data_IF_538815910463
#
_entry.id   IF_538815910463
#
_cell.length_a   1.000
_cell.length_b   1.000
_cell.length_c   1.000
_cell.angle_alpha   90.00
_cell.angle_beta   90.00
_cell.angle_gamma   90.00
#
_symmetry.space_group_name_H-M   'P 1'
#
loop_
_entity.id
_entity.type
_entity.pdbx_description
1 polymer ?
#
# COMPACT_ATOMS: atom_id res chain seq x y z
N UNK A 1 8.67 -22.89 -12.73
CA UNK A 1 7.14 -22.36 -12.83
C UNK A 1 6.77 -22.14 -12.15
N UNK A 2 7.13 -20.58 -11.97
CA UNK A 2 5.88 -19.76 -12.14
C UNK A 2 4.86 -19.53 -11.50
N UNK A 3 4.66 -19.58 -10.05
CA UNK A 3 3.48 -18.73 -9.80
C UNK A 3 3.95 -17.86 -8.73
N UNK A 4 3.49 -16.72 -9.88
CA UNK A 4 3.18 -15.08 -10.01
C UNK A 4 1.72 -14.74 -9.67
N UNK A 5 1.70 -15.16 -8.75
CA UNK A 5 0.15 -15.41 -7.82
C UNK A 5 -0.59 -13.38 -8.40
N UNK A 6 -0.84 -13.05 -9.06
CA UNK A 6 -1.85 -12.07 -8.69
C UNK A 6 -3.17 -12.42 -7.55
N UNK A 7 -3.11 -12.42 -6.25
CA UNK A 7 -3.57 -12.69 -5.40
C UNK A 7 -4.86 -11.67 -5.30
N UNK A 8 -6.36 -11.67 -6.23
CA UNK A 8 -7.22 -10.78 -5.50
C UNK A 8 -8.09 -11.29 -4.85
N UNK A 9 -8.24 -10.50 -3.61
CA UNK A 9 -8.54 -10.87 -1.88
C UNK A 9 -9.95 -10.18 -1.90
N UNK A 10 -10.77 -10.24 -3.06
CA UNK A 10 -11.81 -9.90 -3.06
C UNK A 10 -13.04 -10.69 -2.18
N UNK A 11 -13.05 -10.83 -0.66
CA UNK A 11 -13.66 -10.89 0.42
C UNK A 11 -13.31 -10.73 1.66
N UNK A 12 -14.13 -10.31 2.85
CA UNK A 12 -14.35 -9.91 3.63
C UNK A 12 -13.74 -11.06 4.56
N UNK A 13 -13.42 -11.93 4.54
CA UNK A 13 -13.37 -12.97 5.72
C UNK A 13 -12.44 -14.45 5.20
N UNK A 14 -11.29 -14.06 4.87
CA UNK A 14 -10.04 -15.14 4.95
C UNK A 14 -9.14 -14.42 5.24
N UNK A 15 -8.34 -14.65 6.26
CA UNK A 15 -6.74 -14.22 6.43
C UNK A 15 -6.24 -15.62 6.13
N UNK A 16 -5.53 -15.05 4.90
CA UNK A 16 -4.48 -15.92 4.17
C UNK A 16 -3.12 -15.05 3.86
N UNK A 17 -2.51 -15.34 4.97
CA UNK A 17 -1.16 -14.80 4.93
C UNK A 17 -0.63 -15.76 3.71
N UNK A 18 0.08 -14.97 2.60
CA UNK A 18 0.78 -15.22 1.96
C UNK A 18 1.94 -15.91 1.99
N UNK A 19 2.40 -17.21 2.09
CA UNK A 19 3.89 -17.83 2.53
C UNK A 19 4.67 -17.77 1.44
N UNK A 20 5.38 -16.65 1.46
CA UNK A 20 6.58 -16.28 0.67
C UNK A 20 6.57 -15.85 -0.73
N UNK A 21 7.15 -15.35 -1.17
CA UNK A 21 7.61 -14.72 -2.92
C UNK A 21 7.85 -13.70 -3.17
N UNK A 22 7.98 -12.87 -4.17
CA UNK A 22 6.98 -11.46 -4.67
C UNK A 22 6.01 -11.30 -5.18
N UNK A 23 5.11 -11.19 -4.13
CA UNK A 23 3.92 -11.13 -4.50
C UNK A 23 3.23 -9.80 -4.70
N UNK A 24 1.56 -9.71 -5.94
CA UNK A 24 1.14 -8.60 -6.11
C UNK A 24 -0.45 -8.98 -5.57
N UNK A 25 -0.48 -7.84 -4.51
CA UNK A 25 -1.45 -7.58 -3.77
C UNK A 25 -2.56 -7.11 -3.58
N UNK A 26 -3.75 -6.81 -3.79
CA UNK A 26 -5.12 -6.16 -4.25
C UNK A 26 -5.97 -6.01 -2.87
N UNK A 27 -6.37 -5.56 -2.29
CA UNK A 27 -7.46 -5.71 -1.36
C UNK A 27 -8.74 -5.45 -2.40
N UNK A 28 -8.81 -4.61 -3.15
CA UNK A 28 -10.20 -4.14 -3.88
C UNK A 28 -10.98 -3.01 -3.11
N UNK A 29 -11.83 -2.95 -3.06
CA UNK A 29 -12.77 -2.11 -2.55
C UNK A 29 -13.56 -2.80 -0.89
N UNK A 30 -13.64 -1.28 -0.11
CA UNK A 30 -13.59 -1.57 0.98
C UNK A 30 -12.15 -1.55 2.10
N UNK A 31 -12.64 -1.69 3.08
CA UNK A 31 -11.37 -1.75 4.16
C UNK A 31 -10.86 -3.32 4.28
N UNK A 32 -9.53 -3.29 3.79
CA UNK A 32 -8.91 -4.57 3.93
C UNK A 32 -7.73 -4.28 4.58
N UNK A 33 -7.23 -6.15 5.18
CA UNK A 33 -6.14 -6.14 6.32
C UNK A 33 -5.14 -7.04 4.89
N UNK A 34 -4.23 -6.50 4.69
CA UNK A 34 -2.50 -6.75 4.12
C UNK A 34 -1.94 -7.53 4.64
N UNK A 35 -0.95 -8.79 3.88
CA UNK A 35 -0.77 -9.03 4.19
C UNK A 35 0.61 -10.00 3.21
N UNK A 36 1.91 -9.10 3.12
CA UNK A 36 3.00 -9.82 1.94
C UNK A 36 3.40 -11.06 2.51
N UNK A 37 3.84 -11.22 3.48
CA UNK A 37 5.01 -12.48 4.29
C UNK A 37 6.24 -12.05 3.78
N UNK A 38 7.32 -13.15 2.98
CA UNK A 38 8.18 -12.57 2.79
C UNK A 38 8.69 -12.65 1.55
N UNK A 39 9.55 -11.61 1.07
CA UNK A 39 9.94 -11.46 -0.41
C UNK A 39 9.97 -9.61 -0.53
N UNK A 40 9.46 -9.58 -2.18
CA UNK A 40 9.69 -7.95 -2.44
C UNK A 40 8.20 -7.75 -2.76
N UNK A 41 7.37 -7.67 -2.04
CA UNK A 41 5.97 -7.28 -2.56
C UNK A 41 5.30 -6.38 -2.90
N UNK A 42 4.28 -6.29 -3.95
CA UNK A 42 3.50 -5.46 -4.10
C UNK A 42 1.95 -5.10 -3.89
N UNK A 43 1.80 -3.80 -2.97
CA UNK A 43 0.37 -3.92 -2.45
C UNK A 43 -0.19 -2.92 -3.39
N UNK A 44 -0.99 -2.86 -4.07
CA UNK A 44 -1.84 -2.42 -5.25
C UNK A 44 -2.85 -1.92 -5.30
N UNK A 45 -3.07 -0.41 -5.75
CA UNK A 45 -3.99 0.55 -4.92
C UNK A 45 -4.53 0.96 -6.67
N UNK A 46 -5.43 0.46 -6.70
CA UNK A 46 -6.17 0.60 -8.39
C UNK A 46 -7.05 1.98 -8.34
N UNK A 47 -7.08 2.62 -9.25
CA UNK A 47 -7.82 4.16 -9.32
C UNK A 47 -8.99 3.51 -9.32
N UNK A 48 -10.23 4.08 -8.81
CA UNK A 48 -11.68 3.62 -8.76
C UNK A 48 -12.03 2.90 -8.03
N UNK A 49 -10.86 1.74 -7.70
CA UNK A 49 -11.21 0.27 -7.16
C UNK A 49 -10.69 0.44 -5.56
N UNK A 50 -9.67 1.04 -5.12
CA UNK A 50 -9.24 1.48 -3.71
C UNK A 50 -9.11 2.90 -3.23
N UNK A 51 -8.94 3.26 -2.28
CA UNK A 51 -8.61 4.36 -1.17
C UNK A 51 -9.85 5.63 -1.64
N UNK A 52 -11.16 5.04 -1.83
CA UNK A 52 -12.30 5.76 -1.84
C UNK A 52 -12.64 6.23 -0.43
N UNK A 53 -13.63 6.83 -0.38
CA UNK A 53 -13.80 7.92 0.77
C UNK A 53 -14.53 6.72 1.84
N UNK A 54 -13.91 7.00 2.87
CA UNK A 54 -14.17 5.91 4.17
C UNK A 54 -14.02 4.65 3.94
N UNK A 55 -12.64 4.41 3.00
CA UNK A 55 -12.02 3.12 3.17
C UNK A 55 -10.47 3.26 3.97
N UNK A 56 -10.69 2.06 4.97
CA UNK A 56 -9.62 2.00 6.03
C UNK A 56 -8.60 0.60 5.64
N UNK A 57 -7.15 0.69 5.36
CA UNK A 57 -6.40 -0.52 5.16
C UNK A 57 -5.58 -0.58 5.80
N UNK A 58 -4.95 -1.57 5.92
CA UNK A 58 -3.90 -1.74 7.02
C UNK A 58 -3.29 -2.75 6.42
N UNK A 59 -1.72 -2.17 5.87
CA UNK A 59 -0.61 -3.20 5.71
C UNK A 59 -0.09 -3.86 6.94
N UNK A 60 0.64 -5.16 7.13
CA UNK A 60 0.66 -5.80 8.15
C UNK A 60 2.27 -5.88 8.72
N UNK A 61 2.65 -5.70 7.89
CA UNK A 61 4.06 -6.65 7.42
C UNK A 61 4.86 -5.56 6.15
N UNK A 62 4.79 -4.48 6.24
CA UNK A 62 5.90 -3.57 4.72
C UNK A 62 6.90 -4.02 5.13
N UNK A 63 7.82 -4.78 4.69
CA UNK A 63 9.29 -4.38 4.84
C UNK A 63 9.57 -3.14 3.94
N UNK A 64 10.02 -2.01 4.81
CA UNK A 64 10.76 -0.77 3.92
C UNK A 64 12.08 -1.11 2.99
N UNK A 65 12.22 -0.20 1.60
CA UNK A 65 13.54 -0.53 1.09
C UNK A 65 13.25 -1.60 0.54
N UNK A 66 12.09 -2.74 0.47
CA UNK A 66 11.82 -4.13 -0.71
C UNK A 66 10.42 -3.81 -1.29
N UNK A 67 9.38 -3.76 0.02
CA UNK A 67 8.18 -4.07 -0.60
C UNK A 67 7.96 -2.40 -1.36
N UNK A 68 6.52 -2.63 -2.25
CA UNK A 68 5.94 -1.53 -3.06
C UNK A 68 4.37 -0.89 -2.49
N UNK A 69 3.97 -0.08 -2.72
CA UNK A 69 2.99 1.03 -2.11
C UNK A 69 2.75 1.08 -4.04
N UNK A 70 1.82 0.34 -4.39
CA UNK A 70 1.84 0.67 -5.76
C UNK A 70 0.02 1.86 -6.35
N UNK A 71 0.63 2.82 -6.93
CA UNK A 71 -1.23 3.21 -7.70
C UNK A 71 -1.09 2.49 -8.62
N UNK A 72 -2.25 2.01 -9.30
CA UNK A 72 -2.21 1.83 -10.43
C UNK A 72 -3.17 2.59 -11.12
N UNK A 73 -3.11 3.09 -12.34
CA UNK A 73 -4.15 4.01 -12.72
C UNK A 73 -4.01 5.04 -12.75
N UNK A 74 -2.97 5.70 -11.37
CA UNK A 74 -3.02 7.06 -11.06
C UNK A 74 -2.67 7.80 -12.08
N UNK A 75 -1.90 8.00 -13.22
CA UNK A 75 -1.45 8.47 -14.53
C UNK A 75 0.02 8.12 -14.35
N UNK A 76 0.87 8.19 -15.95
CA UNK A 76 1.94 7.46 -16.18
C UNK A 76 3.10 8.52 -15.78
N UNK A 77 2.97 9.52 -15.17
CA UNK A 77 4.26 10.42 -15.52
C UNK A 77 4.07 11.57 -14.28
N UNK A 78 3.72 10.54 -12.83
CA UNK A 78 4.03 10.75 -11.08
C UNK A 78 5.54 10.77 -11.18
N UNK A 79 6.45 11.87 -10.93
CA UNK A 79 7.30 11.55 -9.72
C UNK A 79 7.15 11.52 -8.62
N UNK A 80 7.55 9.84 -8.24
CA UNK A 80 7.66 9.69 -6.86
C UNK A 80 8.34 10.54 -5.77
N UNK A 81 9.48 10.99 -6.33
CA UNK A 81 10.18 12.19 -5.11
C UNK A 81 9.39 12.96 -4.87
N UNK A 82 8.92 14.01 -6.05
CA UNK A 82 7.90 15.20 -5.78
C UNK A 82 6.89 14.89 -5.17
N UNK A 83 6.00 13.94 -5.30
CA UNK A 83 4.86 13.33 -4.56
C UNK A 83 5.50 13.18 -2.89
N UNK A 84 5.79 12.24 -2.62
CA UNK A 84 6.93 11.62 -1.74
C UNK A 84 6.66 13.24 -0.82
N UNK A 85 7.73 14.28 -1.36
CA UNK A 85 7.97 14.97 -0.36
C UNK A 85 6.93 15.73 -0.51
N UNK A 86 5.83 15.88 -1.46
CA UNK A 86 4.31 17.16 -0.90
C UNK A 86 3.75 16.39 0.06
N UNK A 87 3.66 15.13 -0.38
CA UNK A 87 2.82 14.13 1.22
C UNK A 87 3.19 14.59 2.51
N UNK A 88 4.75 14.16 2.36
CA UNK A 88 5.39 14.78 4.14
C UNK A 88 5.22 16.53 4.32
N UNK A 89 5.51 17.03 3.70
CA UNK A 89 5.47 18.22 3.51
C UNK A 89 3.62 18.98 4.34
N UNK A 90 2.21 18.00 3.89
CA UNK A 90 1.06 18.24 3.48
C UNK A 90 0.27 17.78 4.71
N UNK A 91 1.86 16.46 5.68
CA UNK A 91 0.63 15.49 6.42
C UNK A 91 -0.49 14.76 5.67
N UNK A 92 0.13 14.36 4.57
CA UNK A 92 -0.44 13.66 4.09
C UNK A 92 -0.25 12.03 4.42
N UNK A 93 0.86 11.87 4.62
CA UNK A 93 1.92 10.75 5.54
C UNK A 93 2.48 10.83 6.57
N UNK A 94 1.71 10.13 8.15
CA UNK A 94 1.95 11.35 9.20
C UNK A 94 2.45 9.31 9.98
N UNK A 95 3.33 9.64 11.60
CA UNK A 95 3.53 8.96 12.62
C UNK A 95 1.52 9.27 13.15
N UNK A 96 1.51 7.60 13.92
CA UNK A 96 0.65 7.32 14.45
C UNK A 96 1.23 6.40 15.54
N UNK A 97 0.46 6.29 16.94
CA UNK A 97 0.88 5.18 17.59
C UNK A 97 0.88 3.92 16.88
N UNK A 98 0.19 3.66 15.84
CA UNK A 98 0.21 2.48 15.04
C UNK A 98 1.07 2.07 14.04
N UNK A 99 1.73 3.23 13.96
CA UNK A 99 2.62 3.36 12.39
C UNK A 99 2.38 4.44 11.69
N UNK A 100 2.48 4.42 10.25
CA UNK A 100 2.75 5.18 9.27
C UNK A 100 1.16 5.55 8.43
N UNK A 101 0.33 6.33 9.03
CA UNK A 101 -0.99 6.73 7.97
C UNK A 101 -0.75 7.05 6.68
N UNK A 102 -0.86 6.77 5.77
CA UNK A 102 -1.59 7.59 4.48
C UNK A 102 -2.46 7.86 4.44
N UNK A 103 -3.01 9.12 3.95
CA UNK A 103 -4.25 10.03 4.38
C UNK A 103 -4.63 9.99 2.39
N UNK A 104 -5.32 9.21 1.55
CA UNK A 104 -5.42 10.13 0.13
C UNK A 104 -6.18 10.76 0.04
N UNK A 105 -5.96 11.91 -1.21
CA UNK A 105 -7.06 13.02 -1.16
C UNK A 105 -8.06 12.51 -1.59
N UNK A 106 -8.74 11.14 -1.97
CA UNK A 106 -9.87 10.50 -2.66
C UNK A 106 -10.68 10.06 -1.36
N UNK A 107 -10.07 10.51 0.21
CA UNK A 107 -10.54 10.19 1.04
C UNK A 107 -10.68 8.37 1.44
N UNK A 108 -10.01 7.96 1.10
CA UNK A 108 -9.04 6.51 2.02
C UNK A 108 -8.22 6.77 2.73
N UNK A 109 -7.80 5.65 3.02
CA UNK A 109 -6.34 5.66 4.67
C UNK A 109 -5.54 4.27 4.28
N UNK A 110 -4.77 4.60 4.57
CA UNK A 110 -3.92 3.30 4.87
C UNK A 110 -3.30 3.69 5.75
N UNK A 111 -2.85 2.39 6.92
CA UNK A 111 -2.12 2.28 7.60
C UNK A 111 -0.62 1.18 7.59
N UNK A 112 0.82 1.30 6.92
CA UNK A 112 1.79 0.72 7.26
C UNK A 112 1.93 0.63 9.14
N UNK A 113 1.70 -0.71 9.09
CA UNK A 113 1.83 -0.87 10.60
C UNK A 113 3.16 -1.25 11.19
N UNK A 114 2.80 -0.48 12.24
CA UNK A 114 4.54 -0.75 12.64
C UNK A 114 5.41 -0.16 11.94
N UNK A 115 5.54 0.84 11.12
CA UNK A 115 6.56 1.56 10.24
C UNK A 115 6.38 2.93 10.75
N UNK A 116 7.65 3.45 10.89
CA UNK A 116 7.41 5.40 10.75
C UNK A 116 7.99 5.57 9.87
N UNK A 117 7.38 6.68 9.98
CA UNK A 117 7.42 7.59 8.41
C UNK A 117 8.90 8.10 8.17
N UNK A 118 9.67 8.08 8.90
CA UNK A 118 10.82 8.68 8.97
C UNK A 118 11.99 7.32 8.24
N UNK A 119 11.46 6.18 8.36
CA UNK A 119 11.97 4.80 7.58
C UNK A 119 11.93 5.25 5.82
N UNK A 120 10.06 5.52 5.77
CA UNK A 120 9.81 5.68 4.47
C UNK A 120 10.36 6.21 3.25
N UNK A 121 10.20 6.24 2.45
CA UNK A 121 11.29 7.00 1.43
C UNK A 121 10.49 6.78 0.20
N UNK A 122 10.61 7.87 -1.07
CA UNK A 122 10.32 7.98 -2.41
C UNK A 122 10.13 6.54 -2.90
N UNK A 123 11.21 5.87 -2.85
CA UNK A 123 11.43 4.81 -3.40
C UNK A 123 10.45 3.42 -3.49
N UNK A 124 9.76 3.70 -2.04
CA UNK A 124 8.53 2.13 -1.39
C UNK A 124 7.02 2.82 -2.05
N UNK A 125 7.14 4.03 -2.84
CA UNK A 125 5.88 4.54 -3.88
C UNK A 125 6.33 4.28 -5.42
N UNK A 126 5.01 3.52 -6.11
CA UNK A 126 5.25 3.63 -7.59
C UNK A 126 3.88 3.85 -8.06
N UNK A 127 3.89 4.63 -9.35
CA UNK A 127 3.10 4.58 -9.98
C UNK A 127 2.86 4.16 -11.73
N UNK A 128 1.90 3.54 -11.83
CA UNK A 128 2.01 2.94 -13.30
C UNK A 128 0.35 2.64 -13.79
#
# INVERSE_FOLDING_TARGET
NNLRGVIEINQPSAKDAIIGGDDIITGGRGSDTLVGGSGADKFVFKRNESLLTGEFDVIKDFEVGVDKFEFQGWGNNINASRWFNNEISQGGIIDTQDGALFRSDYGGTVLFKDVSVVDLSYSDFRFS
#
